data_IF_204699153511
#
_entry.id   IF_204699153511
#
_cell.length_a   1.000
_cell.length_b   1.000
_cell.length_c   1.000
_cell.angle_alpha   90.00
_cell.angle_beta   90.00
_cell.angle_gamma   90.00
#
_symmetry.space_group_name_H-M   'P 1'
#
loop_
_entity.id
_entity.type
_entity.pdbx_description
1 polymer ?
#
# COMPACT_ATOMS: atom_id res chain seq x y z
N UNK A 1 10.89 15.31 20.65
CA UNK A 1 10.32 14.54 19.20
C UNK A 1 9.86 13.03 19.16
N UNK A 2 10.49 12.60 19.83
CA UNK A 2 9.98 11.29 19.80
C UNK A 2 8.34 11.08 19.81
N UNK A 3 8.19 11.72 21.02
CA UNK A 3 6.78 11.16 21.36
C UNK A 3 5.59 12.24 20.72
N UNK A 4 6.12 13.25 19.75
CA UNK A 4 5.36 13.54 18.84
C UNK A 4 5.11 13.01 17.99
N UNK A 5 6.13 12.07 16.85
CA UNK A 5 6.05 11.00 16.40
C UNK A 5 5.29 10.17 16.33
N UNK A 6 5.33 9.49 17.95
CA UNK A 6 4.16 8.68 18.27
C UNK A 6 2.88 9.05 18.13
N UNK A 7 2.57 10.17 18.81
CA UNK A 7 1.33 10.65 18.62
C UNK A 7 0.45 10.73 17.16
N UNK A 8 1.25 11.40 16.18
CA UNK A 8 0.92 11.98 14.73
C UNK A 8 1.53 10.54 14.28
N UNK A 9 2.17 9.57 14.28
CA UNK A 9 2.08 8.21 13.59
C UNK A 9 1.63 8.18 11.53
N UNK A 10 0.47 7.83 12.64
CA UNK A 10 -0.61 8.06 11.12
C UNK A 10 -1.21 9.17 10.07
N UNK A 11 -0.89 10.48 10.81
CA UNK A 11 -0.64 11.63 9.97
C UNK A 11 0.38 11.64 9.00
N UNK A 12 1.53 11.82 9.47
CA UNK A 12 3.26 11.45 9.52
C UNK A 12 2.87 10.39 8.03
N UNK A 13 2.48 9.19 8.10
CA UNK A 13 2.51 8.38 7.02
C UNK A 13 1.67 8.56 6.36
N UNK A 14 0.22 9.21 5.93
CA UNK A 14 -0.52 10.05 5.17
C UNK A 14 0.49 11.03 4.22
N UNK A 15 1.10 11.82 4.86
CA UNK A 15 1.82 12.70 4.05
C UNK A 15 2.92 12.74 3.33
N UNK A 16 3.77 11.48 3.65
CA UNK A 16 4.84 10.70 3.05
C UNK A 16 4.30 9.69 2.34
N UNK A 17 3.58 9.18 2.49
CA UNK A 17 2.60 8.18 1.09
C UNK A 17 2.19 9.17 -0.18
N UNK A 18 1.37 10.24 0.69
CA UNK A 18 0.79 11.09 -0.46
C UNK A 18 2.41 11.62 -1.31
N UNK A 19 3.35 12.16 -0.76
CA UNK A 19 4.66 12.79 -1.73
C UNK A 19 5.25 11.60 -2.41
N UNK A 20 4.85 10.70 -1.89
CA UNK A 20 5.58 9.43 -2.76
C UNK A 20 4.94 9.02 -4.09
N UNK A 21 3.28 8.92 -3.52
CA UNK A 21 2.41 8.97 -5.18
C UNK A 21 2.84 10.47 -5.96
N UNK A 22 3.15 11.46 -5.84
CA UNK A 22 3.06 12.56 -6.55
C UNK A 22 3.99 12.49 -6.97
N UNK A 23 5.48 12.12 -6.26
CA UNK A 23 6.96 11.91 -6.68
C UNK A 23 7.10 10.89 -8.09
N UNK A 24 6.39 9.95 -8.03
CA UNK A 24 6.06 8.54 -8.83
C UNK A 24 5.41 9.03 -10.19
N UNK A 25 4.29 9.74 -9.80
CA UNK A 25 3.72 10.32 -10.96
C UNK A 25 4.54 11.36 -11.87
N UNK A 26 5.02 12.47 -10.89
CA UNK A 26 5.95 13.03 -11.44
C UNK A 26 7.39 12.35 -12.53
N UNK A 27 8.00 11.48 -11.78
CA UNK A 27 8.80 10.13 -12.63
C UNK A 27 8.17 9.66 -13.64
N UNK A 28 7.14 9.27 -13.69
CA UNK A 28 6.28 8.88 -15.25
C UNK A 28 6.08 9.95 -16.04
N UNK A 29 5.58 11.18 -15.67
CA UNK A 29 5.52 12.38 -16.64
C UNK A 29 6.80 12.88 -17.18
N UNK A 30 8.03 12.88 -16.72
CA UNK A 30 9.23 13.40 -17.28
C UNK A 30 10.26 12.01 -17.46
N UNK A 31 10.17 10.76 -17.16
CA UNK A 31 11.24 9.51 -17.48
C UNK A 31 11.05 9.84 -18.98
N UNK A 32 12.57 9.39 -19.27
CA UNK A 32 13.16 9.06 -20.17
C UNK A 32 12.62 7.73 -20.72
N UNK A 33 11.92 7.62 -22.54
CA UNK A 33 11.81 6.77 -23.16
C UNK A 33 12.99 6.24 -23.44
N UNK A 34 13.18 4.75 -23.03
CA UNK A 34 14.67 4.02 -23.91
C UNK A 34 13.60 3.10 -24.53
N UNK A 35 14.34 2.54 -25.35
CA UNK A 35 13.94 1.52 -26.78
C UNK A 35 14.21 0.32 -26.05
N UNK A 36 13.99 -1.00 -26.09
CA UNK A 36 14.31 -2.07 -25.01
C UNK A 36 15.08 -3.00 -26.78
N UNK A 37 15.49 -3.73 -26.58
CA UNK A 37 16.03 -4.51 -27.84
C UNK A 37 14.99 -5.46 -28.82
N UNK A 38 13.58 -5.20 -27.94
CA UNK A 38 12.43 -5.50 -29.07
C UNK A 38 12.03 -4.44 -29.83
N UNK A 39 12.32 -3.05 -29.65
CA UNK A 39 11.93 -2.33 -30.65
C UNK A 39 10.47 -1.21 -29.63
N UNK A 40 10.27 -1.86 -28.48
CA UNK A 40 9.37 -1.19 -27.82
C UNK A 40 9.91 0.36 -27.27
N UNK A 41 9.13 1.46 -27.03
CA UNK A 41 9.54 2.72 -25.85
C UNK A 41 9.05 2.16 -24.27
N UNK A 42 10.17 2.39 -23.64
CA UNK A 42 9.99 2.02 -22.31
C UNK A 42 10.08 3.05 -21.52
N UNK A 43 8.86 3.83 -20.98
CA UNK A 43 9.61 4.38 -19.96
C UNK A 43 10.27 4.47 -18.52
N UNK A 44 11.78 5.34 -18.51
CA UNK A 44 12.62 4.45 -17.44
C UNK A 44 12.40 5.18 -16.00
N UNK A 45 10.97 4.10 -15.44
CA UNK A 45 10.89 4.63 -14.27
C UNK A 45 11.61 4.40 -12.87
N UNK A 46 12.79 3.85 -13.22
CA UNK A 46 13.82 2.60 -12.29
C UNK A 46 14.10 3.78 -11.35
N UNK A 47 14.35 5.28 -11.04
CA UNK A 47 14.21 5.64 -10.05
C UNK A 47 13.57 5.99 -8.81
N UNK A 48 12.73 6.16 -9.48
CA UNK A 48 11.23 5.89 -8.84
C UNK A 48 10.43 4.65 -8.12
N UNK A 49 11.06 3.88 -8.94
CA UNK A 49 10.16 2.31 -8.91
C UNK A 49 12.28 1.96 -7.30
N UNK A 50 12.70 2.00 -7.80
CA UNK A 50 14.02 1.79 -7.00
C UNK A 50 13.84 2.33 -5.60
N UNK A 51 13.25 3.72 -5.31
CA UNK A 51 13.21 4.28 -4.29
C UNK A 51 12.04 3.38 -3.54
N UNK A 52 10.91 3.24 -4.16
CA UNK A 52 9.73 2.68 -3.61
C UNK A 52 9.96 1.19 -2.91
N UNK A 53 10.60 0.69 -3.59
CA UNK A 53 11.03 -0.79 -3.16
C UNK A 53 11.84 -0.39 -1.25
N UNK A 54 13.20 0.22 -2.20
CA UNK A 54 13.75 0.57 -0.77
C UNK A 54 13.05 0.96 1.06
N UNK A 55 11.60 1.98 0.19
CA UNK A 55 11.03 2.31 1.33
C UNK A 55 10.22 1.10 1.87
N UNK A 56 9.57 0.49 0.81
CA UNK A 56 8.76 -0.95 1.35
C UNK A 56 9.19 -1.85 2.23
N UNK A 57 10.82 -2.17 1.94
CA UNK A 57 11.48 -2.61 2.70
C UNK A 57 11.79 -2.19 4.65
N UNK A 58 12.08 -0.85 4.28
CA UNK A 58 12.09 -0.11 5.62
C UNK A 58 11.30 0.09 6.10
N UNK A 59 10.01 0.34 5.11
CA UNK A 59 9.05 -0.25 6.61
C UNK A 59 8.37 -1.38 6.91
N UNK A 60 8.53 -2.07 6.30
CA UNK A 60 8.30 -3.86 6.52
C UNK A 60 9.59 -3.93 8.05
N UNK A 61 10.42 -3.48 7.84
CA UNK A 61 11.38 -3.97 8.96
C UNK A 61 11.16 -3.01 9.94
N UNK A 62 10.65 -1.83 10.06
CA UNK A 62 10.01 -0.73 10.69
C UNK A 62 9.09 -1.29 11.88
N UNK A 63 7.89 -2.34 10.94
CA UNK A 63 7.01 -2.46 11.16
C UNK A 63 7.12 -4.53 12.39
N UNK A 64 8.23 -4.95 11.67
CA UNK A 64 8.54 -6.49 13.08
C UNK A 64 9.19 -5.65 14.09
N UNK A 65 9.97 -4.54 14.21
CA UNK A 65 10.76 -3.94 15.17
C UNK A 65 9.92 -3.43 16.30
N UNK A 66 8.33 -2.80 15.52
CA UNK A 66 7.18 -2.22 16.21
C UNK A 66 6.52 -3.92 16.85
N UNK A 67 6.28 -4.51 16.13
CA UNK A 67 5.57 -5.42 17.11
C UNK A 67 6.55 -6.41 18.15
N UNK A 68 8.12 -6.86 17.78
CA UNK A 68 8.70 -7.24 19.03
C UNK A 68 8.95 -6.25 19.91
N UNK A 69 8.84 -4.94 19.54
CA UNK A 69 8.68 -4.09 21.05
C UNK A 69 8.07 -3.91 21.95
N UNK A 70 6.23 -3.95 21.07
CA UNK A 70 5.11 -4.07 21.95
C UNK A 70 4.76 -4.96 22.61
N UNK A 71 5.34 -6.44 22.01
CA UNK A 71 5.12 -7.41 23.01
C UNK A 71 6.30 -7.83 24.21
N UNK A 72 7.26 -7.22 24.32
CA UNK A 72 8.39 -6.94 25.06
C UNK A 72 7.99 -5.97 26.14
N UNK A 73 7.43 -4.59 25.73
CA UNK A 73 6.84 -3.98 26.50
C UNK A 73 5.69 -3.89 27.30
N UNK A 74 4.26 -4.86 26.47
CA UNK A 74 3.19 -4.60 26.72
C UNK A 74 2.36 -5.61 26.83
N UNK A 75 2.71 -6.76 26.07
CA UNK A 75 2.48 -7.85 25.63
C UNK A 75 1.06 -8.07 25.43
N UNK A 76 0.53 -7.59 25.66
CA UNK A 76 -1.30 -7.73 25.77
C UNK A 76 -1.64 -6.81 24.35
N UNK A 77 -0.77 -5.48 24.20
CA UNK A 77 -0.35 -4.35 22.91
C UNK A 77 0.23 -5.22 21.62
N UNK A 78 0.90 -5.82 22.34
CA UNK A 78 2.10 -6.37 21.07
C UNK A 78 0.99 -7.66 20.40
N UNK A 79 0.77 -8.24 21.08
CA UNK A 79 -0.61 -9.35 20.54
C UNK A 79 -1.50 -8.28 19.94
N UNK A 80 -2.51 -7.54 20.18
CA UNK A 80 -3.61 -7.04 19.81
C UNK A 80 -2.70 -6.69 17.98
N UNK A 81 -1.60 -5.32 18.29
CA UNK A 81 -1.11 -5.33 16.32
C UNK A 81 -0.93 -6.35 15.84
N UNK A 82 -0.37 -7.42 16.60
CA UNK A 82 -0.16 -8.98 15.67
C UNK A 82 -1.41 -9.47 15.19
N UNK A 83 -2.74 -9.55 15.59
CA UNK A 83 -3.92 -10.05 15.83
C UNK A 83 -4.27 -8.89 14.57
N UNK A 84 -4.31 -8.07 14.33
CA UNK A 84 -4.34 -6.93 13.06
C UNK A 84 -4.18 -6.98 11.99
N UNK A 85 -2.39 -7.16 12.21
CA UNK A 85 -1.77 -7.71 10.58
C UNK A 85 -1.98 -9.33 10.15
N UNK A 86 -2.39 -10.30 11.00
CA UNK A 86 -2.89 -11.44 10.75
C UNK A 86 -3.95 -11.28 9.83
N UNK A 87 -4.90 -10.37 10.64
CA UNK A 87 -6.45 -10.33 10.06
C UNK A 87 -6.33 -9.36 8.40
N UNK A 88 -5.30 -8.88 8.33
CA UNK A 88 -4.88 -7.99 7.35
C UNK A 88 -3.98 -8.66 6.13
N UNK A 89 -3.55 -10.01 6.41
CA UNK A 89 -3.02 -10.47 5.66
C UNK A 89 -4.29 -11.94 4.87
N UNK A 90 -5.05 -12.08 5.98
CA UNK A 90 -6.23 -13.14 5.52
C UNK A 90 -7.47 -12.09 4.49
N UNK A 91 -7.57 -11.15 4.67
CA UNK A 91 -8.14 -10.21 3.56
C UNK A 91 -7.47 -9.99 2.72
N UNK A 92 -6.40 -9.58 2.65
CA UNK A 92 -5.59 -9.75 1.60
C UNK A 92 -5.95 -11.11 0.37
N UNK A 93 -5.51 -11.84 1.01
CA UNK A 93 -5.82 -13.24 0.18
C UNK A 93 -6.99 -13.85 -0.08
N UNK A 94 -8.35 -13.26 0.85
CA UNK A 94 -9.52 -13.49 0.57
C UNK A 94 -9.45 -12.63 -0.91
N UNK A 95 -9.43 -10.96 -0.53
CA UNK A 95 -9.65 -10.04 -1.93
C UNK A 95 -8.80 -10.49 -2.86
N UNK A 96 -7.87 -11.32 -2.96
CA UNK A 96 -6.82 -11.60 -4.08
C UNK A 96 -7.47 -12.71 -4.69
N UNK A 97 -8.36 -13.62 -4.17
CA UNK A 97 -9.17 -14.68 -4.35
C UNK A 97 -10.16 -14.36 -5.31
N UNK A 98 -10.79 -13.17 -5.38
CA UNK A 98 -12.24 -12.78 -5.91
C UNK A 98 -11.89 -11.54 -6.75
N UNK A 99 -10.45 -11.02 -7.05
CA UNK A 99 -10.55 -9.93 -7.48
C UNK A 99 -9.64 -11.23 -9.08
N UNK A 100 -10.73 -10.24 -10.08
CA UNK A 100 -10.44 -11.15 -11.13
C UNK A 100 -9.41 -9.66 -11.80
N UNK A 101 -8.55 -10.09 -12.53
CA UNK A 101 -7.64 -9.28 -13.34
C UNK A 101 -8.30 -8.82 -14.16
N UNK A 102 -8.38 -7.35 -14.08
CA UNK A 102 -9.55 -5.98 -15.09
C UNK A 102 -8.52 -6.75 -16.37
N UNK A 103 -9.03 -7.51 -17.68
CA UNK A 103 -8.99 -7.79 -18.66
C UNK A 103 -9.87 -7.15 -19.54
N UNK A 104 -9.69 -6.43 -20.85
CA UNK A 104 -10.18 -5.78 -21.66
C UNK A 104 -9.90 -4.44 -21.44
N UNK A 105 -10.18 -4.31 -23.30
CA UNK A 105 -10.30 -2.98 -23.90
C UNK A 105 -8.61 -1.63 -23.70
N UNK A 106 -8.85 -0.71 -23.13
CA UNK A 106 -7.41 -0.18 -23.16
C UNK A 106 -6.41 -0.86 -21.93
N UNK A 107 -6.98 -1.41 -21.36
CA UNK A 107 -5.89 -2.25 -20.57
C UNK A 107 -5.42 -3.33 -21.23
N UNK A 108 -5.80 -4.33 -22.00
CA UNK A 108 -4.97 -5.31 -22.63
C UNK A 108 -3.74 -4.57 -23.32
N UNK A 109 -3.65 -3.34 -23.94
CA UNK A 109 -2.39 -3.18 -24.60
C UNK A 109 -2.04 -2.59 -23.75
N UNK A 110 -2.06 -2.13 -23.21
CA UNK A 110 -1.06 -1.69 -21.50
C UNK A 110 -0.27 -2.80 -20.83
N UNK A 111 -1.21 -3.99 -20.70
CA UNK A 111 -0.70 -4.89 -20.39
C UNK A 111 0.69 -5.81 -21.60
N UNK A 112 0.07 -5.54 -22.63
CA UNK A 112 1.41 -6.09 -23.96
C UNK A 112 2.46 -5.39 -23.86
N UNK A 113 2.12 -3.84 -23.95
CA UNK A 113 3.29 -2.55 -23.89
C UNK A 113 4.20 -2.81 -22.61
N UNK A 114 3.53 -3.04 -21.56
CA UNK A 114 4.66 -2.30 -19.93
C UNK A 114 5.11 -3.96 -20.12
N UNK A 115 4.34 -5.08 -20.29
CA UNK A 115 5.46 -6.90 -20.06
C UNK A 115 4.28 -7.16 -19.31
N UNK A 116 3.63 -6.54 -18.39
CA UNK A 116 3.17 -6.76 -16.78
C UNK A 116 2.49 -7.79 -16.82
N UNK A 117 3.12 -8.97 -15.89
CA UNK A 117 2.39 -10.59 -16.17
C UNK A 117 0.86 -10.57 -15.42
N UNK A 118 0.03 -11.44 -15.40
CA UNK A 118 -0.99 -11.04 -14.75
C UNK A 118 -1.21 -11.58 -12.99
N UNK A 119 0.05 -12.37 -12.44
CA UNK A 119 0.56 -12.41 -11.67
C UNK A 119 0.59 -11.69 -10.95
N UNK A 120 1.87 -10.34 -11.24
CA UNK A 120 1.86 -8.70 -10.88
C UNK A 120 1.12 -7.53 -10.47
N UNK A 121 -0.04 -8.25 -11.76
CA UNK A 121 -1.40 -6.81 -11.97
C UNK A 121 -2.30 -7.25 -10.75
N UNK A 122 -2.64 -9.13 -10.46
CA UNK A 122 -3.30 -9.65 -9.81
C UNK A 122 -2.78 -9.13 -7.69
N UNK A 123 -1.88 -9.27 -7.91
CA UNK A 123 -1.26 -8.65 -6.71
C UNK A 123 -1.54 -6.98 -6.08
N UNK A 124 -1.11 -6.39 -7.62
CA UNK A 124 -1.58 -4.89 -7.37
C UNK A 124 -2.95 -4.56 -7.19
N UNK A 125 -3.80 -5.01 -7.55
CA UNK A 125 -5.39 -5.03 -7.46
C UNK A 125 -5.54 -5.60 -6.40
N UNK A 126 -5.44 -6.74 -5.54
CA UNK A 126 -5.71 -7.79 -4.82
C UNK A 126 -5.56 -6.14 -3.69
N UNK A 127 -4.15 -5.94 -3.78
CA UNK A 127 -3.76 -4.44 -2.54
C UNK A 127 -4.63 -3.46 -2.38
N UNK A 128 -4.95 -2.86 -3.79
CA UNK A 128 -5.66 -1.75 -3.60
C UNK A 128 -7.40 -1.71 -3.55
N UNK A 129 -8.16 -3.09 -3.44
CA UNK A 129 -8.85 -3.76 -3.24
C UNK A 129 -9.22 -3.73 -1.58
N UNK A 130 -7.92 -4.71 -1.24
CA UNK A 130 -7.43 -4.12 0.40
C UNK A 130 -7.23 -3.13 1.19
N UNK A 131 -7.12 -1.77 0.11
CA UNK A 131 -7.30 -0.57 0.90
C UNK A 131 -8.35 -0.01 0.60
N UNK A 132 -9.44 -0.12 -0.39
CA UNK A 132 -10.96 0.56 -0.51
C UNK A 132 -11.43 -0.43 0.38
N UNK A 133 -11.43 -2.06 1.01
CA UNK A 133 -12.01 -2.25 1.77
C UNK A 133 -12.13 -1.97 3.33
N UNK A 134 -10.51 -1.61 3.45
CA UNK A 134 -10.04 -0.73 4.54
C UNK A 134 -10.64 0.45 5.38
N UNK A 135 -10.70 1.25 3.93
CA UNK A 135 -11.23 2.80 4.00
C UNK A 135 -12.35 2.55 4.30
N UNK A 136 -13.32 1.71 3.71
CA UNK A 136 -14.89 1.51 3.78
C UNK A 136 -15.17 1.33 5.50
N UNK A 137 -14.35 0.07 5.93
CA UNK A 137 -14.68 -0.26 7.29
C UNK A 137 -14.33 1.31 8.04
N UNK A 138 -13.31 1.95 7.58
CA UNK A 138 -12.76 3.38 8.55
C UNK A 138 -13.88 4.68 8.78
N UNK A 139 -14.36 4.72 7.48
CA UNK A 139 -15.82 5.32 7.61
C UNK A 139 -16.67 4.93 8.61
N UNK A 140 -17.18 3.58 8.39
CA UNK A 140 -18.50 3.35 9.03
C UNK A 140 -17.95 3.02 10.45
N UNK A 141 -16.70 2.65 11.07
CA UNK A 141 -16.61 3.15 12.32
C UNK A 141 -16.46 4.82 12.99
N UNK A 142 -16.01 5.53 12.17
CA UNK A 142 -15.61 6.51 11.95
C UNK A 142 -16.95 7.14 12.80
N UNK A 143 -18.36 7.11 11.56
CA UNK A 143 -19.72 7.12 11.73
C UNK A 143 -20.12 6.38 13.01
N UNK A 144 -19.96 5.51 13.09
CA UNK A 144 -20.69 4.83 14.83
C UNK A 144 -20.01 5.36 15.52
N UNK A 145 -18.80 5.55 15.94
CA UNK A 145 -17.93 6.67 17.11
C UNK A 145 -18.19 8.09 17.33
N UNK A 146 -18.63 8.63 16.55
CA UNK A 146 -19.58 9.94 16.32
C UNK A 146 -20.90 9.87 16.76
N UNK A 147 -21.64 8.99 16.31
CA UNK A 147 -22.81 8.49 16.55
C UNK A 147 -23.19 8.33 17.96
N UNK A 148 -22.16 7.52 18.61
CA UNK A 148 -22.44 7.17 20.12
C UNK A 148 -21.92 8.29 20.95
N UNK A 149 -20.86 8.89 20.25
CA UNK A 149 -20.12 10.15 21.50
C UNK A 149 -21.15 11.46 21.40
N UNK A 150 -22.52 11.48 20.55
CA UNK A 150 -23.48 12.18 20.65
C UNK A 150 -24.63 11.83 21.40
N UNK A 151 -24.66 10.63 21.92
CA UNK A 151 -25.41 9.82 22.48
C UNK A 151 -25.18 9.08 24.02
N UNK A 152 -24.08 9.18 23.90
CA UNK A 152 -23.14 8.76 25.28
C UNK A 152 -22.14 10.73 26.02
#
# INVERSE_FOLDING_TARGET
MYNKLLKNGTAIAMIVGTIMIALFGIGIMTGETTVNDAGVEVVEVGLGLRITIILIVLAFIAMLLSIVKDISISGKKGIRSLIGFVVLIVLFFILKSVVTVEKGGKWDVLYKEYGVSESASGLVSAGLYTCGALLLVTVVVFIYSEVRSFFN
#
